data_IF_056176508962
#
_entry.id   IF_056176508962
#
_cell.length_a   1.000
_cell.length_b   1.000
_cell.length_c   1.000
_cell.angle_alpha   90.00
_cell.angle_beta   90.00
_cell.angle_gamma   90.00
#
_symmetry.space_group_name_H-M   'P 1'
#
loop_
_entity.id
_entity.type
_entity.pdbx_description
1 polymer ?
#
# COMPACT_ATOMS: atom_id res chain seq x y z
N UNK A 1 62.08 -13.09 2.87
CA UNK A 1 61.34 -12.14 3.24
C UNK A 1 60.85 -10.76 3.05
N UNK A 2 59.65 -10.61 2.03
CA UNK A 2 58.94 -9.38 1.74
C UNK A 2 57.80 -9.66 2.02
N UNK A 3 56.26 -9.02 3.11
CA UNK A 3 55.28 -9.73 3.30
C UNK A 3 54.58 -8.03 2.31
N UNK A 4 54.01 -8.52 1.64
CA UNK A 4 52.76 -7.70 0.90
C UNK A 4 51.27 -7.57 1.66
N UNK A 5 51.60 -6.63 2.07
CA UNK A 5 50.19 -6.28 2.93
C UNK A 5 49.10 -6.40 2.08
N UNK A 6 47.99 -7.25 2.80
CA UNK A 6 46.50 -6.90 2.31
C UNK A 6 45.70 -6.07 2.46
N UNK A 7 45.50 -5.45 0.77
CA UNK A 7 44.56 -4.02 0.86
C UNK A 7 43.10 -4.61 0.85
N UNK A 8 42.43 -4.11 2.07
CA UNK A 8 41.37 -4.03 2.76
C UNK A 8 40.67 -4.41 1.64
N UNK A 9 39.67 -5.44 1.23
CA UNK A 9 38.34 -4.88 0.70
C UNK A 9 37.16 -4.47 1.99
N UNK A 10 37.08 -2.88 1.86
CA UNK A 10 35.57 -2.41 2.42
C UNK A 10 34.51 -3.29 2.12
N UNK A 11 34.59 -4.32 2.49
CA UNK A 11 32.89 -4.55 2.98
C UNK A 11 31.96 -3.53 3.12
N UNK A 12 31.31 -3.06 2.41
CA UNK A 12 30.33 -2.04 2.93
C UNK A 12 29.13 -3.06 3.31
N UNK A 13 29.05 -3.46 4.71
CA UNK A 13 27.48 -3.89 4.86
C UNK A 13 26.65 -3.53 4.81
N UNK A 14 25.56 -3.26 3.64
CA UNK A 14 24.00 -2.58 2.89
C UNK A 14 23.41 -2.85 4.23
N UNK A 15 23.75 -2.59 5.67
CA UNK A 15 22.53 -2.62 6.82
C UNK A 15 21.27 -1.27 6.61
N UNK A 16 21.49 -0.63 6.02
CA UNK A 16 20.77 0.73 6.20
C UNK A 16 19.67 0.50 6.26
N UNK A 17 18.61 0.89 7.15
CA UNK A 17 16.98 1.01 6.93
C UNK A 17 16.26 1.79 5.82
N UNK A 18 15.91 0.92 4.95
CA UNK A 18 15.14 1.69 3.47
C UNK A 18 13.79 2.24 4.66
N UNK A 19 13.60 3.96 4.64
CA UNK A 19 12.79 4.93 4.83
C UNK A 19 11.98 4.65 3.04
N UNK A 20 10.45 4.44 3.24
CA UNK A 20 9.14 4.78 2.47
C UNK A 20 8.42 5.73 2.87
N UNK A 21 8.29 7.13 2.55
CA UNK A 21 7.49 8.23 2.84
C UNK A 21 6.56 7.76 1.94
N UNK A 22 5.27 7.45 2.87
CA UNK A 22 3.73 7.06 2.22
C UNK A 22 2.51 8.20 2.88
N UNK A 23 1.19 8.35 1.80
CA UNK A 23 0.52 9.36 2.14
C UNK A 23 -0.53 8.43 2.33
N UNK A 24 -1.73 8.32 3.25
CA UNK A 24 -3.11 7.77 3.51
C UNK A 24 -3.99 8.61 3.19
N UNK A 25 -4.62 8.46 2.29
CA UNK A 25 -5.68 8.86 2.25
C UNK A 25 -7.19 8.48 2.15
N UNK A 26 -8.32 9.31 2.83
CA UNK A 26 -9.48 8.73 2.83
C UNK A 26 -10.68 9.25 2.08
N UNK A 27 -11.16 8.13 0.98
CA UNK A 27 -11.96 8.40 0.10
C UNK A 27 -12.77 7.74 0.19
N UNK A 28 -14.19 8.80 0.77
CA UNK A 28 -15.81 8.65 1.04
C UNK A 28 -16.48 7.99 -0.14
N UNK A 29 -16.93 6.86 0.22
CA UNK A 29 -17.92 6.39 -1.17
C UNK A 29 -19.03 6.17 -0.85
N UNK A 30 -20.51 6.29 -1.10
CA UNK A 30 -21.79 5.91 -1.19
C UNK A 30 -22.23 5.22 -2.14
N UNK A 31 -22.86 4.13 -2.20
CA UNK A 31 -23.33 3.22 -2.96
C UNK A 31 -24.91 3.67 -2.79
N UNK A 32 -25.91 3.96 -3.92
CA UNK A 32 -26.84 3.61 -4.03
C UNK A 32 -27.87 2.73 -5.32
N UNK A 33 -28.65 2.36 -4.78
CA UNK A 33 -29.93 1.79 -5.62
C UNK A 33 -30.33 3.07 -6.68
N UNK A 34 -31.15 2.51 -7.86
CA UNK A 34 -31.80 3.40 -8.39
C UNK A 34 -33.12 4.19 -7.74
N UNK A 35 -33.68 4.23 -6.94
CA UNK A 35 -34.35 4.97 -6.14
C UNK A 35 -33.71 6.06 -4.94
N UNK A 36 -32.37 5.69 -4.94
CA UNK A 36 -31.69 6.80 -4.21
C UNK A 36 -31.52 6.14 -2.86
N UNK A 37 -31.80 4.56 -2.30
CA UNK A 37 -31.66 4.07 -1.65
C UNK A 37 -29.96 4.11 -1.21
N UNK A 38 -29.53 3.67 0.06
CA UNK A 38 -28.12 3.14 0.50
C UNK A 38 -27.88 1.47 0.34
N UNK A 39 -27.09 1.06 -0.56
CA UNK A 39 -26.73 -0.28 -0.98
C UNK A 39 -25.71 -0.97 0.33
N UNK A 40 -26.09 -1.83 1.27
CA UNK A 40 -25.62 -2.53 2.80
C UNK A 40 -24.88 -3.52 2.31
N UNK A 41 -23.94 -3.80 3.15
CA UNK A 41 -23.37 -5.36 3.22
C UNK A 41 -22.38 -5.40 1.78
N UNK A 42 -21.70 -4.52 0.95
CA UNK A 42 -20.84 -4.75 0.40
C UNK A 42 -19.63 -4.96 1.06
N UNK A 43 -18.91 -5.87 0.19
CA UNK A 43 -17.41 -6.29 0.63
C UNK A 43 -16.39 -6.13 -0.18
N UNK A 44 -15.37 -5.85 0.27
CA UNK A 44 -14.07 -5.65 -0.47
C UNK A 44 -13.94 -6.01 -2.37
N UNK A 45 -14.56 -7.23 -2.49
CA UNK A 45 -14.62 -7.94 -3.82
C UNK A 45 -15.35 -7.02 -4.82
N UNK A 46 -16.38 -6.11 -4.14
CA UNK A 46 -17.27 -5.75 -4.68
C UNK A 46 -16.62 -4.42 -5.38
N UNK A 47 -15.00 -4.19 -5.56
CA UNK A 47 -15.05 -2.77 -5.08
C UNK A 47 -13.76 -3.26 -6.21
N UNK A 48 -13.60 -2.36 -7.42
CA UNK A 48 -11.92 -2.31 -8.30
C UNK A 48 -11.40 -1.19 -8.15
N UNK A 49 -10.54 -0.57 -7.61
CA UNK A 49 -9.81 0.66 -7.60
C UNK A 49 -8.54 0.41 -8.89
N UNK A 50 -8.59 1.49 -9.96
CA UNK A 50 -7.46 1.49 -10.94
C UNK A 50 -6.95 3.20 -11.05
N UNK A 51 -5.83 2.96 -10.66
CA UNK A 51 -4.77 4.18 -11.16
C UNK A 51 -4.14 4.27 -13.07
N UNK A 52 -4.68 5.35 -13.57
CA UNK A 52 -4.12 5.31 -14.68
C UNK A 52 -3.93 4.11 -15.24
N UNK A 53 -5.18 3.67 -15.50
CA UNK A 53 -5.69 2.16 -15.95
C UNK A 53 -4.97 0.82 -15.44
N UNK A 54 -4.26 0.83 -14.74
CA UNK A 54 -3.53 -0.01 -13.50
C UNK A 54 -4.18 -0.25 -12.63
N UNK A 55 -4.97 -1.79 -12.45
CA UNK A 55 -5.64 -2.13 -11.29
C UNK A 55 -4.74 -1.86 -9.93
N UNK A 56 -4.85 -1.35 -8.89
CA UNK A 56 -4.90 -1.44 -7.47
C UNK A 56 -5.51 -2.76 -6.53
N UNK A 57 -4.40 -2.86 -5.37
CA UNK A 57 -4.83 -3.48 -4.60
C UNK A 57 -5.48 -2.29 -3.70
N UNK A 58 -6.25 -3.28 -2.68
CA UNK A 58 -6.99 -2.41 -2.01
C UNK A 58 -6.59 -2.98 -0.63
N UNK A 59 -5.75 -2.64 0.05
CA UNK A 59 -4.98 -3.19 0.99
C UNK A 59 -6.44 -3.35 2.27
N UNK A 60 -7.15 -2.20 2.58
CA UNK A 60 -7.49 -2.17 3.64
C UNK A 60 -9.37 -1.18 2.91
N UNK A 61 -10.29 -1.95 3.55
CA UNK A 61 -11.50 -1.72 3.34
C UNK A 61 -12.12 -1.58 4.77
N UNK A 62 -12.88 0.30 5.44
CA UNK A 62 -13.22 -0.32 6.93
C UNK A 62 -14.47 -0.22 6.44
N UNK A 63 -15.41 -1.15 7.42
CA UNK A 63 -16.53 -1.35 7.38
C UNK A 63 -17.33 -0.33 7.95
N UNK A 64 -18.40 0.28 7.70
CA UNK A 64 -19.30 1.59 8.07
C UNK A 64 -19.40 1.01 9.57
N UNK A 65 -19.09 1.80 10.27
CA UNK A 65 -19.83 1.75 11.52
C UNK A 65 -21.35 2.01 11.37
N UNK A 66 -21.74 1.66 12.23
CA UNK A 66 -23.62 1.29 12.41
C UNK A 66 -23.43 2.07 13.39
N UNK A 67 -24.46 3.61 13.58
CA UNK A 67 -24.38 4.46 14.38
C UNK A 67 -25.93 3.99 14.62
#
# INVERSE_FOLDING_TARGET
>A
MISLVNTGSSQVTDDAPIRINTVLLNVPVVVSDKDGRNITGLKKEDFSVFQEGVKQTIEFLPTPKSH
#
